data_IF_454318848179
#
_entry.id   IF_454318848179
#
_cell.length_a   1.000
_cell.length_b   1.000
_cell.length_c   1.000
_cell.angle_alpha   90.00
_cell.angle_beta   90.00
_cell.angle_gamma   90.00
#
_symmetry.space_group_name_H-M   'P 1'
#
loop_
_entity.id
_entity.type
_entity.pdbx_description
1 polymer ?
#
# COMPACT_ATOMS: atom_id res chain seq x y z
N UNK A 1 13.17 -50.69 -30.53
CA UNK A 1 14.21 -51.61 -30.86
C UNK A 1 15.48 -50.20 -31.10
N UNK A 2 16.28 -50.45 -30.32
CA UNK A 2 17.88 -50.47 -30.96
C UNK A 2 18.58 -49.99 -30.17
N UNK A 3 19.41 -51.23 -28.99
CA UNK A 3 20.46 -51.32 -28.62
C UNK A 3 21.20 -50.06 -29.39
N UNK A 4 22.67 -49.87 -28.27
CA UNK A 4 23.71 -49.66 -28.25
C UNK A 4 24.80 -49.43 -27.51
N UNK A 5 25.58 -49.03 -26.33
CA UNK A 5 26.65 -50.28 -26.32
C UNK A 5 27.89 -49.30 -25.58
N UNK A 6 28.15 -49.93 -24.44
CA UNK A 6 29.24 -49.70 -23.12
C UNK A 6 30.45 -49.75 -24.05
N UNK A 7 31.72 -48.77 -23.75
CA UNK A 7 32.54 -49.07 -23.73
C UNK A 7 33.18 -48.30 -22.69
N UNK A 8 34.19 -49.49 -21.35
CA UNK A 8 35.06 -50.00 -21.01
C UNK A 8 36.39 -49.08 -21.36
N UNK A 9 37.34 -48.47 -21.52
CA UNK A 9 38.90 -48.49 -21.48
C UNK A 9 39.56 -48.13 -20.33
N UNK A 10 39.98 -48.63 -19.73
CA UNK A 10 41.26 -49.00 -18.35
C UNK A 10 42.44 -48.28 -19.69
N UNK A 11 43.13 -47.74 -18.80
CA UNK A 11 45.03 -47.72 -19.22
C UNK A 11 45.48 -47.44 -17.75
N UNK A 12 46.37 -47.78 -17.82
CA UNK A 12 47.67 -47.88 -16.74
C UNK A 12 48.72 -46.54 -16.10
N UNK A 13 48.97 -45.98 -15.37
CA UNK A 13 49.84 -45.70 -14.61
C UNK A 13 51.55 -46.00 -15.03
N UNK A 14 51.91 -44.63 -15.44
CA UNK A 14 53.61 -44.57 -15.94
C UNK A 14 53.78 -43.04 -14.98
N UNK A 15 54.75 -43.04 -13.56
CA UNK A 15 54.91 -42.33 -13.05
C UNK A 15 56.20 -41.39 -14.05
N UNK A 16 56.44 -40.06 -14.01
CA UNK A 16 57.65 -39.65 -13.90
C UNK A 16 57.36 -38.31 -12.91
N UNK A 17 58.78 -38.19 -11.66
CA UNK A 17 58.88 -36.42 -11.25
C UNK A 17 59.70 -35.97 -11.96
N UNK A 18 59.17 -34.73 -12.28
CA UNK A 18 59.39 -33.63 -12.84
C UNK A 18 58.91 -32.10 -12.03
N UNK A 19 60.13 -32.36 -11.28
CA UNK A 19 60.29 -30.46 -10.45
C UNK A 19 60.24 -29.22 -11.62
N UNK A 20 59.16 -28.58 -11.82
CA UNK A 20 58.81 -27.66 -12.01
C UNK A 20 58.77 -26.34 -11.28
N UNK A 21 59.66 -25.40 -11.20
CA UNK A 21 59.72 -24.15 -10.54
C UNK A 21 58.57 -23.54 -9.86
N UNK A 22 58.08 -22.94 -8.84
CA UNK A 22 56.91 -22.11 -8.52
C UNK A 22 56.80 -20.43 -9.13
N UNK A 23 55.67 -20.93 -10.39
CA UNK A 23 54.90 -20.08 -10.57
C UNK A 23 54.19 -19.07 -9.32
N UNK A 24 54.87 -17.89 -9.33
CA UNK A 24 53.65 -16.93 -8.35
C UNK A 24 52.67 -16.41 -8.93
N UNK A 25 51.50 -16.98 -8.30
CA UNK A 25 49.90 -16.87 -9.07
C UNK A 25 49.16 -16.28 -8.47
N UNK A 26 49.60 -14.59 -8.64
CA UNK A 26 48.82 -13.64 -8.40
C UNK A 26 48.16 -14.08 -8.44
N UNK A 27 46.89 -14.49 -7.44
CA UNK A 27 45.48 -14.15 -7.03
C UNK A 27 44.40 -12.76 -6.81
N UNK A 28 44.21 -12.60 -8.03
CA UNK A 28 43.75 -12.00 -8.08
C UNK A 28 42.13 -11.46 -7.18
N UNK A 29 42.13 -11.18 -5.64
CA UNK A 29 40.77 -11.10 -5.17
C UNK A 29 39.65 -10.57 -5.70
N UNK A 30 39.07 -11.22 -6.33
CA UNK A 30 37.93 -10.88 -6.41
C UNK A 30 37.30 -9.96 -5.72
N UNK A 31 37.36 -8.40 -6.09
CA UNK A 31 36.40 -7.39 -5.70
C UNK A 31 35.18 -8.21 -5.14
N UNK A 32 34.53 -7.98 -3.95
CA UNK A 32 33.39 -8.50 -3.38
C UNK A 32 32.55 -7.52 -3.97
N UNK A 33 31.27 -8.03 -4.75
CA UNK A 33 30.74 -6.74 -5.31
C UNK A 33 30.18 -6.04 -4.14
N UNK A 34 29.55 -4.96 -4.22
CA UNK A 34 29.33 -3.65 -3.01
C UNK A 34 27.67 -4.36 -3.22
N UNK A 35 27.10 -4.80 -1.84
CA UNK A 35 25.37 -5.26 -2.12
C UNK A 35 24.72 -4.35 -2.58
N UNK A 36 24.02 -4.11 -3.85
CA UNK A 36 23.04 -3.84 -4.93
C UNK A 36 22.35 -3.15 -3.91
N UNK A 37 22.15 -2.15 -4.05
CA UNK A 37 21.08 -1.39 -3.25
C UNK A 37 19.84 -1.75 -3.19
N UNK A 38 18.71 -2.21 -2.35
CA UNK A 38 17.63 -2.59 -2.62
C UNK A 38 16.50 -1.72 -3.44
N UNK A 39 15.82 -1.94 -4.48
CA UNK A 39 14.70 -0.92 -5.27
C UNK A 39 13.29 -1.81 -4.83
N UNK A 40 12.55 -1.27 -5.33
CA UNK A 40 10.92 -1.66 -5.47
C UNK A 40 10.64 -3.02 -5.77
N UNK A 41 10.01 -3.63 -5.50
CA UNK A 41 9.55 -3.39 -4.50
C UNK A 41 9.53 -3.82 -3.13
N UNK A 42 11.42 -4.41 -2.88
CA UNK A 42 11.66 -4.83 -1.93
C UNK A 42 12.02 -3.61 -1.15
N UNK A 43 12.70 -2.52 -1.05
CA UNK A 43 12.61 -1.41 -0.14
C UNK A 43 11.26 -0.86 0.36
N UNK A 44 10.32 -1.41 -0.08
CA UNK A 44 8.94 -0.99 0.35
C UNK A 44 8.13 -1.94 1.59
N UNK A 45 9.12 -2.93 1.57
CA UNK A 45 8.53 -4.47 2.60
C UNK A 45 8.52 -4.17 3.94
N UNK A 46 9.54 -2.97 4.57
CA UNK A 46 9.14 -2.88 5.68
C UNK A 46 8.02 -1.13 5.94
N UNK A 47 7.72 -0.60 5.03
CA UNK A 47 7.40 0.65 4.79
C UNK A 47 5.97 0.58 5.31
N UNK A 48 5.17 2.09 5.69
CA UNK A 48 3.74 1.88 6.21
C UNK A 48 3.25 3.22 4.79
N UNK A 49 2.75 3.13 4.03
CA UNK A 49 1.62 4.30 3.09
C UNK A 49 1.09 5.25 4.06
N UNK A 50 1.10 6.36 3.69
CA UNK A 50 0.16 7.70 4.16
C UNK A 50 -0.26 8.54 3.09
N UNK A 51 -1.64 8.72 3.14
CA UNK A 51 -2.63 9.08 1.97
C UNK A 51 -2.89 10.55 2.40
N UNK A 52 -2.27 11.10 1.25
CA UNK A 52 -2.73 12.74 1.73
C UNK A 52 -3.35 13.68 0.66
N UNK A 53 -4.75 13.91 1.88
CA UNK A 53 -5.51 14.62 0.99
C UNK A 53 -5.16 16.27 1.27
N UNK A 54 -4.52 16.66 -0.08
CA UNK A 54 -3.93 17.97 0.18
C UNK A 54 -4.92 19.18 0.14
N UNK A 55 -6.17 19.47 -0.57
CA UNK A 55 -7.13 20.53 -0.10
C UNK A 55 -7.67 20.34 1.50
N UNK A 56 -7.89 19.28 2.08
CA UNK A 56 -8.41 18.69 3.41
C UNK A 56 -6.98 19.24 4.86
N UNK A 57 -5.88 18.82 4.09
CA UNK A 57 -5.23 18.98 5.18
C UNK A 57 -5.06 19.42 6.48
N UNK A 58 -5.29 20.89 5.80
CA UNK A 58 -4.98 22.14 6.38
C UNK A 58 -6.27 23.36 5.85
N UNK A 59 -6.22 24.51 7.04
CA UNK A 59 -7.04 25.27 6.28
C UNK A 59 -6.94 26.03 5.16
N UNK A 60 -6.03 26.27 4.70
CA UNK A 60 -5.26 26.59 3.36
C UNK A 60 -5.29 25.67 2.89
N UNK A 61 -5.20 24.25 2.80
CA UNK A 61 -5.30 23.33 1.75
C UNK A 61 -3.98 23.53 0.48
N UNK A 62 -2.86 24.02 0.80
CA UNK A 62 -1.64 24.00 -0.01
C UNK A 62 -0.38 23.35 0.51
N UNK A 63 0.17 23.22 -0.50
CA UNK A 63 1.70 22.55 -0.20
C UNK A 63 2.67 23.13 0.68
N UNK A 64 2.68 24.31 1.18
CA UNK A 64 3.30 25.15 1.64
C UNK A 64 2.72 24.60 3.18
N UNK A 65 1.48 25.42 3.35
CA UNK A 65 1.14 24.45 4.71
C UNK A 65 1.72 22.97 5.06
N UNK A 66 1.14 22.35 4.16
CA UNK A 66 1.46 20.88 4.08
C UNK A 66 2.91 20.63 4.35
N UNK A 67 3.85 21.27 4.09
CA UNK A 67 5.02 21.05 4.00
C UNK A 67 5.77 21.25 5.81
N UNK A 68 4.85 22.24 6.59
CA UNK A 68 4.70 22.54 8.23
C UNK A 68 4.99 20.70 8.54
N UNK A 69 4.01 20.11 7.96
CA UNK A 69 3.34 18.89 8.59
C UNK A 69 4.00 17.71 8.69
N UNK A 70 5.81 17.89 7.03
CA UNK A 70 6.31 16.59 7.06
C UNK A 70 7.24 16.10 8.31
N UNK A 71 7.47 16.85 9.02
CA UNK A 71 8.60 16.34 9.73
C UNK A 71 7.25 15.55 11.03
N UNK A 72 6.40 16.02 11.17
CA UNK A 72 5.49 15.16 12.01
C UNK A 72 4.85 13.84 11.80
N UNK A 73 4.80 13.08 9.94
CA UNK A 73 4.98 12.38 9.65
C UNK A 73 5.99 11.39 9.44
N UNK A 74 7.26 12.09 9.67
CA UNK A 74 8.40 11.30 10.00
C UNK A 74 8.47 11.45 11.24
N UNK A 75 8.27 11.21 12.10
CA UNK A 75 8.14 10.81 13.46
C UNK A 75 7.22 10.56 13.95
N UNK A 76 6.03 10.12 12.78
CA UNK A 76 4.80 8.81 12.83
C UNK A 76 5.18 7.91 12.33
N UNK A 77 6.73 7.94 11.88
CA UNK A 77 7.37 7.13 10.99
C UNK A 77 7.19 6.38 9.53
N UNK A 78 5.90 7.33 8.97
CA UNK A 78 5.34 6.70 7.63
C UNK A 78 6.83 7.13 6.78
N UNK A 79 6.41 6.58 5.43
CA UNK A 79 8.01 6.71 4.79
C UNK A 79 7.28 6.85 3.12
N UNK A 80 6.32 6.40 2.45
CA UNK A 80 5.46 6.84 1.57
C UNK A 80 4.45 7.53 1.53
N UNK A 81 4.41 8.58 0.94
CA UNK A 81 3.13 9.79 0.55
C UNK A 81 2.42 9.59 -0.44
N UNK A 82 1.23 9.10 -0.14
CA UNK A 82 0.62 9.35 -1.42
C UNK A 82 -0.24 10.25 -1.55
N UNK A 83 0.33 10.83 -2.80
CA UNK A 83 -0.99 12.17 -2.64
C UNK A 83 -2.16 12.00 -3.58
N UNK A 84 -3.38 12.61 -3.05
CA UNK A 84 -4.56 12.24 -4.19
C UNK A 84 -4.26 13.35 -5.60
N UNK A 85 -4.66 13.54 -6.02
CA UNK A 85 -4.80 14.33 -7.44
C UNK A 85 -4.31 15.91 -7.07
N UNK A 86 -3.96 15.87 -7.91
CA UNK A 86 -2.88 17.06 -7.38
C UNK A 86 -3.36 18.29 -8.40
N UNK A 87 -3.94 17.45 -9.93
CA UNK A 87 -3.98 18.50 -10.96
C UNK A 87 -5.05 19.75 -10.96
N UNK A 88 -5.39 19.99 -11.96
CA UNK A 88 -6.64 20.93 -12.16
C UNK A 88 -7.78 20.29 -12.42
N UNK A 89 -9.45 20.74 -11.62
CA UNK A 89 -9.89 20.47 -11.80
C UNK A 89 -10.89 20.69 -12.95
N UNK A 90 -11.97 19.92 -13.58
CA UNK A 90 -12.81 20.27 -14.37
C UNK A 90 -13.70 21.46 -13.79
N UNK A 91 -14.42 22.22 -14.84
CA UNK A 91 -15.48 23.03 -14.48
C UNK A 91 -16.66 22.89 -14.94
N UNK A 92 -16.17 21.84 -16.33
CA UNK A 92 -18.11 21.44 -17.03
C UNK A 92 -18.41 20.14 -16.36
N UNK A 93 -19.64 20.29 -16.16
CA UNK A 93 -20.70 19.54 -14.92
C UNK A 93 -19.97 19.42 -13.98
N UNK A 94 -19.20 19.93 -13.12
CA UNK A 94 -18.77 19.93 -12.12
C UNK A 94 -19.89 19.61 -10.67
N UNK A 95 -19.04 18.56 -10.19
CA UNK A 95 -20.15 18.35 -8.77
C UNK A 95 -20.04 19.17 -7.59
N UNK A 96 -20.70 19.44 -7.10
CA UNK A 96 -19.95 20.68 -5.86
C UNK A 96 -19.72 21.58 -6.52
N UNK A 97 -19.21 22.46 -5.25
CA UNK A 97 -18.48 23.64 -5.78
C UNK A 97 -17.04 23.68 -5.99
N UNK A 98 -15.90 22.73 -5.69
CA UNK A 98 -15.02 22.37 -6.03
C UNK A 98 -14.35 21.46 -6.90
N UNK A 99 -15.52 20.54 -6.89
CA UNK A 99 -15.66 19.24 -7.93
C UNK A 99 -14.52 18.20 -7.16
N UNK A 100 -14.55 16.99 -8.42
CA UNK A 100 -13.51 15.72 -7.70
C UNK A 100 -12.53 15.85 -7.78
N UNK A 101 -11.61 15.86 -7.03
CA UNK A 101 -10.42 15.42 -7.60
C UNK A 101 -10.12 14.59 -9.01
N UNK A 102 -10.67 13.90 -8.83
CA UNK A 102 -10.50 12.21 -10.01
C UNK A 102 -11.03 13.35 -11.40
N UNK A 103 -11.82 14.91 -11.46
CA UNK A 103 -12.33 15.07 -13.16
C UNK A 103 -10.93 16.06 -13.29
N UNK A 104 -9.67 15.17 -13.77
CA UNK A 104 -8.70 15.82 -14.44
C UNK A 104 -8.92 16.67 -15.55
N UNK A 105 -8.47 18.09 -15.00
CA UNK A 105 -8.62 19.28 -16.50
C UNK A 105 -7.25 19.74 -17.22
N UNK A 106 -6.16 19.01 -16.77
CA UNK A 106 -4.75 18.83 -17.41
C UNK A 106 -3.70 18.23 -16.54
N UNK A 107 -3.34 17.54 -17.04
CA UNK A 107 -2.70 15.97 -16.20
C UNK A 107 -1.29 16.56 -16.24
N UNK A 108 -0.74 17.57 -16.99
CA UNK A 108 0.67 17.96 -16.54
C UNK A 108 0.77 19.58 -16.10
N UNK A 109 -0.41 19.82 -15.39
CA UNK A 109 -0.20 21.28 -14.64
C UNK A 109 -0.47 20.94 -12.92
N UNK A 110 -0.62 22.12 -12.13
CA UNK A 110 -0.79 21.82 -10.29
C UNK A 110 -2.11 22.27 -10.61
N UNK A 111 -3.10 22.22 -9.80
CA UNK A 111 -3.89 22.72 -9.02
C UNK A 111 -3.73 24.22 -8.04
N UNK A 112 -4.08 25.35 -9.08
CA UNK A 112 -3.45 26.43 -8.60
C UNK A 112 -4.12 26.64 -7.08
N UNK A 113 -5.29 26.13 -6.53
CA UNK A 113 -5.84 25.62 -4.97
C UNK A 113 -5.08 25.41 -4.09
N UNK A 114 -3.39 24.51 -4.35
CA UNK A 114 -2.74 23.75 -4.33
C UNK A 114 -1.36 24.59 -3.81
N UNK A 115 -1.24 25.40 -4.96
CA UNK A 115 0.03 26.34 -5.21
C UNK A 115 0.36 25.93 -6.67
N UNK A 116 1.98 26.15 -7.14
CA UNK A 116 2.50 25.67 -8.10
C UNK A 116 3.30 24.84 -8.07
N UNK A 117 4.08 23.99 -9.88
CA UNK A 117 4.72 23.10 -9.91
C UNK A 117 5.81 23.25 -9.31
N UNK A 118 6.51 24.22 -8.83
CA UNK A 118 7.81 24.57 -7.79
C UNK A 118 7.43 24.40 -6.76
N UNK A 119 6.25 24.47 -5.63
CA UNK A 119 5.58 24.33 -4.76
C UNK A 119 5.87 22.79 -4.50
N UNK A 120 5.13 21.96 -4.81
CA UNK A 120 5.21 20.61 -5.27
C UNK A 120 6.36 19.98 -5.32
N UNK A 121 7.38 20.90 -6.13
CA UNK A 121 8.56 19.94 -6.34
C UNK A 121 9.47 20.16 -4.97
N UNK A 122 9.55 21.36 -4.23
CA UNK A 122 9.68 21.75 -3.09
C UNK A 122 9.08 21.01 -1.94
N UNK A 123 8.06 20.54 -2.02
CA UNK A 123 7.01 19.27 -1.24
C UNK A 123 8.20 17.78 -1.15
N UNK A 124 8.22 17.82 -2.78
CA UNK A 124 8.89 16.51 -2.46
C UNK A 124 10.19 16.47 -2.15
N UNK A 125 11.00 17.50 -2.57
CA UNK A 125 12.85 17.71 -2.21
C UNK A 125 12.82 17.55 -1.06
N UNK A 126 11.62 17.91 0.09
CA UNK A 126 11.64 18.01 1.43
C UNK A 126 11.49 16.48 2.22
N UNK A 127 10.54 16.10 1.37
CA UNK A 127 9.78 14.89 1.65
C UNK A 127 11.57 14.33 1.68
N UNK A 128 12.24 14.01 0.57
CA UNK A 128 12.86 13.18 0.22
C UNK A 128 14.27 13.48 1.88
N UNK A 129 14.45 15.09 1.55
CA UNK A 129 15.24 15.33 3.08
C UNK A 129 15.19 14.34 3.92
N UNK A 130 13.98 14.33 4.31
CA UNK A 130 13.67 13.76 5.68
C UNK A 130 13.35 11.70 5.35
N UNK A 131 13.57 11.50 4.45
CA UNK A 131 13.98 10.48 3.78
C UNK A 131 12.75 9.42 3.74
N UNK A 132 11.46 10.14 3.32
CA UNK A 132 10.54 9.58 2.62
C UNK A 132 10.23 9.38 1.26
N UNK A 133 9.62 8.74 0.38
CA UNK A 133 9.26 8.67 -1.13
C UNK A 133 7.68 9.25 -1.34
N UNK A 134 7.58 9.70 -2.06
CA UNK A 134 6.16 10.54 -2.67
C UNK A 134 6.02 10.00 -3.96
N UNK A 135 4.46 9.13 -3.66
CA UNK A 135 4.03 8.78 -5.18
C UNK A 135 2.68 9.77 -5.16
N UNK A 136 2.12 10.01 -6.93
CA UNK A 136 1.43 10.72 -6.98
C UNK A 136 0.47 9.56 -7.83
N UNK A 137 -1.45 10.08 -7.19
CA UNK A 137 -2.40 9.24 -7.26
C UNK A 137 -2.50 9.70 -8.92
N UNK A 138 -2.74 8.83 -9.35
CA UNK A 138 -2.32 9.01 -11.51
C UNK A 138 -4.00 8.19 -11.90
N UNK A 139 -4.92 9.16 -12.71
CA UNK A 139 -6.20 8.86 -13.27
C UNK A 139 -6.16 8.41 -14.10
N UNK A 140 -6.20 7.37 -14.97
CA UNK A 140 -6.00 7.29 -16.39
C UNK A 140 -6.99 6.75 -17.19
N UNK A 141 -8.24 6.80 -16.40
CA UNK A 141 -9.58 6.31 -17.01
C UNK A 141 -10.11 7.32 -18.03
N UNK A 142 -9.94 8.20 -17.35
CA UNK A 142 -10.86 9.60 -18.16
C UNK A 142 -10.37 11.00 -17.76
N UNK A 143 -10.89 11.76 -18.15
CA UNK A 143 -10.84 13.55 -17.79
C UNK A 143 -11.56 14.06 -17.43
N UNK A 144 -11.82 15.36 -16.98
CA UNK A 144 -12.77 16.55 -17.20
C UNK A 144 -13.25 16.47 -18.40
N UNK A 145 -14.66 16.88 -18.84
CA UNK A 145 -15.04 17.29 -19.78
C UNK A 145 -14.51 18.65 -20.54
N UNK A 146 -13.67 19.66 -19.67
CA UNK A 146 -13.09 20.50 -20.46
C UNK A 146 -11.39 20.16 -20.42
N UNK A 147 -11.28 18.91 -19.99
CA UNK A 147 -10.03 18.64 -20.42
C UNK A 147 -9.29 19.30 -22.14
N UNK A 148 -8.18 19.69 -22.54
CA UNK A 148 -7.98 20.34 -23.77
C UNK A 148 -7.86 19.26 -25.10
N UNK A 149 -7.61 17.70 -24.55
CA UNK A 149 -8.03 16.60 -25.49
C UNK A 149 -9.43 16.23 -26.16
N UNK A 150 -10.71 17.21 -25.40
CA UNK A 150 -12.02 17.19 -25.93
C UNK A 150 -11.48 17.70 -27.07
N UNK A 151 -11.45 18.54 -27.33
CA UNK A 151 -11.23 18.82 -28.50
C UNK A 151 -10.32 19.23 -29.60
N UNK A 152 -8.96 18.78 -29.41
CA UNK A 152 -7.70 18.69 -30.04
C UNK A 152 -7.51 17.06 -30.59
N UNK A 153 -7.91 16.56 -29.29
CA UNK A 153 -8.07 15.05 -29.76
C UNK A 153 -9.23 14.09 -29.32
N UNK A 154 -10.37 14.16 -29.98
CA UNK A 154 -12.00 13.74 -29.52
C UNK A 154 -11.67 11.93 -30.48
N UNK A 155 -10.67 11.61 -30.69
CA UNK A 155 -10.21 9.98 -30.85
C UNK A 155 -9.69 9.52 -29.40
N UNK A 156 -9.23 10.16 -28.78
CA UNK A 156 -9.00 9.69 -27.62
C UNK A 156 -9.93 8.82 -26.81
N UNK A 157 -10.93 9.37 -26.95
CA UNK A 157 -12.76 9.28 -26.17
C UNK A 157 -12.83 8.17 -26.21
N UNK A 158 -13.31 7.07 -25.40
CA UNK A 158 -14.29 6.12 -25.72
C UNK A 158 -15.62 6.91 -26.08
N UNK A 159 -16.16 6.05 -27.13
CA UNK A 159 -18.21 6.76 -27.86
C UNK A 159 -19.03 5.79 -27.80
N UNK A 160 -20.21 6.41 -27.70
CA UNK A 160 -21.46 5.77 -27.28
C UNK A 160 -21.42 4.99 -28.74
N UNK A 161 -23.13 4.66 -29.30
CA UNK A 161 -23.57 3.55 -29.92
C UNK A 161 -23.87 4.77 -31.16
N UNK A 162 -24.03 6.40 -30.75
CA UNK A 162 -24.02 7.44 -31.61
C UNK A 162 -22.99 8.16 -32.04
N UNK A 163 -21.75 7.52 -30.95
CA UNK A 163 -20.51 8.39 -31.95
C UNK A 163 -20.26 9.78 -30.64
N UNK A 164 -20.82 10.05 -29.81
CA UNK A 164 -20.45 10.99 -28.66
C UNK A 164 -19.69 10.52 -27.69
N UNK A 165 -18.92 11.12 -26.89
CA UNK A 165 -17.94 10.83 -25.87
C UNK A 165 -18.65 10.40 -25.13
N UNK A 166 -18.83 9.37 -24.50
CA UNK A 166 -19.39 9.03 -23.10
C UNK A 166 -18.86 9.32 -21.71
N UNK A 167 -19.26 8.84 -21.02
CA UNK A 167 -19.12 8.55 -18.91
C UNK A 167 -18.85 7.24 -18.88
N UNK A 168 -18.26 6.89 -17.54
CA UNK A 168 -18.71 5.74 -17.00
C UNK A 168 -19.78 5.88 -15.45
N UNK A 169 -20.85 4.65 -15.28
CA UNK A 169 -21.79 4.77 -14.76
C UNK A 169 -22.34 6.28 -14.36
N UNK A 170 -22.18 6.60 -13.01
CA UNK A 170 -23.03 8.01 -12.89
C UNK A 170 -21.97 9.06 -12.71
N UNK A 171 -20.76 8.95 -13.09
CA UNK A 171 -19.72 9.85 -13.23
C UNK A 171 -20.31 10.93 -14.16
N UNK A 172 -20.99 11.55 -14.52
CA UNK A 172 -21.27 12.77 -15.13
C UNK A 172 -20.11 13.72 -15.42
N UNK A 173 -19.46 14.09 -14.49
CA UNK A 173 -18.35 15.16 -14.81
C UNK A 173 -17.23 14.66 -15.21
N UNK A 174 -17.16 13.52 -15.69
CA UNK A 174 -15.89 12.97 -16.64
C UNK A 174 -16.56 12.66 -17.82
N UNK A 175 -14.98 12.50 -18.99
CA UNK A 175 -15.41 11.90 -19.95
C UNK A 175 -14.33 10.82 -20.12
N UNK A 176 -14.84 9.71 -20.62
CA UNK A 176 -14.04 8.40 -20.71
C UNK A 176 -13.50 8.00 -21.64
N UNK A 177 -11.75 7.33 -21.50
CA UNK A 177 -10.59 7.40 -22.38
C UNK A 177 -11.13 6.32 -23.07
N UNK A 178 -10.26 6.45 -24.38
CA UNK A 178 -10.38 5.20 -24.87
C UNK A 178 -8.60 4.35 -25.04
N UNK A 179 -8.08 3.44 -24.07
CA UNK A 179 -6.99 2.79 -24.21
C UNK A 179 -6.96 1.60 -25.04
N UNK A 180 -7.69 1.46 -26.00
CA UNK A 180 -7.74 0.02 -27.14
C UNK A 180 -6.73 0.59 -28.08
N UNK A 181 -6.53 2.41 -27.85
CA UNK A 181 -5.56 3.31 -28.82
C UNK A 181 -4.22 3.64 -28.69
N UNK A 182 -3.30 3.35 -29.09
CA UNK A 182 -2.16 3.60 -28.76
C UNK A 182 -1.49 4.60 -28.80
N UNK A 183 -1.80 6.09 -29.24
CA UNK A 183 -2.27 7.54 -29.03
C UNK A 183 -2.39 7.40 -27.89
N UNK A 184 -3.56 7.18 -27.61
CA UNK A 184 -3.93 7.70 -26.21
C UNK A 184 -3.13 7.23 -25.06
N UNK A 185 -2.52 6.00 -24.76
CA UNK A 185 -1.64 5.14 -24.39
C UNK A 185 -0.50 6.25 -23.89
N UNK A 186 -0.05 6.09 -25.24
CA UNK A 186 1.48 6.88 -25.55
C UNK A 186 1.20 8.26 -24.68
N UNK A 187 -0.16 9.03 -25.15
CA UNK A 187 -0.01 10.46 -24.40
C UNK A 187 0.15 10.34 -22.73
N UNK A 188 -0.76 9.66 -22.52
CA UNK A 188 -1.28 9.53 -20.89
C UNK A 188 0.67 8.91 -20.27
N UNK A 189 1.41 8.06 -20.97
CA UNK A 189 2.69 7.76 -20.39
C UNK A 189 3.77 8.98 -20.32
N UNK A 190 3.79 9.70 -21.41
CA UNK A 190 3.84 10.81 -21.64
C UNK A 190 4.43 11.92 -20.52
N UNK A 191 2.69 12.24 -20.00
CA UNK A 191 2.09 12.80 -19.02
C UNK A 191 2.40 12.27 -17.57
N UNK A 192 2.34 11.18 -17.60
CA UNK A 192 3.22 10.57 -16.68
C UNK A 192 5.32 10.33 -16.29
N UNK A 193 5.58 10.84 -17.55
CA UNK A 193 7.26 11.00 -17.71
C UNK A 193 7.33 12.09 -17.14
N UNK A 194 6.63 13.37 -17.90
CA UNK A 194 6.69 14.73 -16.95
C UNK A 194 6.51 14.64 -15.74
N UNK A 195 5.78 13.81 -14.70
CA UNK A 195 5.91 14.77 -13.29
C UNK A 195 7.25 13.63 -12.72
N UNK A 196 8.22 12.65 -13.22
CA UNK A 196 8.99 11.99 -12.85
C UNK A 196 10.22 13.12 -12.87
N UNK A 197 10.29 13.33 -14.13
CA UNK A 197 10.91 14.30 -14.56
C UNK A 197 11.22 15.74 -13.90
N UNK A 198 10.42 16.67 -13.97
CA UNK A 198 10.19 17.72 -13.11
C UNK A 198 10.16 17.80 -12.22
N UNK A 199 9.33 16.95 -11.22
CA UNK A 199 9.53 16.44 -9.92
C UNK A 199 10.06 15.61 -8.98
N UNK A 200 10.89 14.95 -9.65
CA UNK A 200 11.65 13.48 -8.68
C UNK A 200 10.43 12.83 -7.97
N UNK A 201 9.38 12.50 -8.25
CA UNK A 201 8.59 11.52 -7.57
C UNK A 201 9.25 9.96 -7.82
N UNK A 202 8.50 9.40 -7.19
CA UNK A 202 9.10 7.50 -6.74
C UNK A 202 8.25 6.73 -7.25
N UNK A 203 6.93 7.26 -7.66
CA UNK A 203 5.82 6.10 -8.00
C UNK A 203 4.32 6.83 -8.20
N UNK A 204 3.55 6.40 -8.62
CA UNK A 204 2.30 6.25 -9.09
C UNK A 204 1.21 4.95 -7.94
N UNK A 205 0.07 5.95 -7.21
CA UNK A 205 -1.08 4.91 -6.88
C UNK A 205 -1.96 5.15 -8.48
N UNK A 206 -2.38 4.10 -9.11
CA UNK A 206 -2.70 4.09 -10.42
C UNK A 206 -4.41 3.85 -9.74
N UNK A 207 -5.34 4.98 -10.18
CA UNK A 207 -6.82 4.95 -9.93
C UNK A 207 -7.39 4.25 -10.91
N UNK A 208 -8.20 3.41 -10.42
CA UNK A 208 -9.72 2.49 -11.32
C UNK A 208 -8.42 1.42 -12.43
N UNK A 209 -7.47 0.87 -11.54
CA UNK A 209 -6.72 0.49 -12.61
C UNK A 209 -6.99 -0.50 -13.54
N UNK A 210 -7.98 -1.30 -13.12
CA UNK A 210 -8.23 -2.84 -13.66
C UNK A 210 -9.60 -2.83 -14.96
N UNK A 211 -10.22 -2.04 -14.67
CA UNK A 211 -11.55 -1.84 -15.46
C UNK A 211 -11.16 -1.88 -16.97
N UNK A 212 -11.53 -0.19 -17.59
CA UNK A 212 -10.83 -0.28 -18.55
C UNK A 212 -10.02 -0.13 -19.28
N UNK A 213 -8.81 -0.23 -18.34
CA UNK A 213 -7.84 -0.22 -18.36
C UNK A 213 -7.53 -1.26 -18.52
N UNK A 214 -6.55 -1.61 -19.75
CA UNK A 214 -6.06 -3.08 -20.52
C UNK A 214 -4.74 -3.32 -19.64
N UNK A 215 -4.18 -4.56 -19.37
CA UNK A 215 -2.79 -4.97 -18.63
C UNK A 215 -1.79 -4.44 -19.68
N UNK A 216 -2.50 -3.81 -21.10
CA UNK A 216 -1.15 -3.83 -21.84
C UNK A 216 -0.90 -2.09 -21.09
N UNK A 217 -1.69 -1.55 -20.85
CA UNK A 217 -1.25 0.17 -20.95
C UNK A 217 -0.42 0.59 -19.66
N UNK A 218 -0.51 -0.65 -18.44
CA UNK A 218 0.49 -0.58 -17.31
C UNK A 218 2.13 -1.09 -17.59
N UNK A 219 2.26 -2.32 -18.73
CA UNK A 219 3.02 -2.97 -19.29
C UNK A 219 3.88 -2.34 -20.59
N UNK A 220 3.14 -1.17 -20.95
CA UNK A 220 4.06 -0.10 -21.82
C UNK A 220 4.28 1.06 -20.82
N UNK A 221 3.61 1.29 -19.73
CA UNK A 221 3.86 2.28 -18.79
C UNK A 221 5.17 1.94 -17.92
N UNK A 222 4.90 0.81 -16.86
CA UNK A 222 6.14 0.27 -16.83
C UNK A 222 7.65 0.20 -17.14
N UNK A 223 7.83 -0.57 -18.21
CA UNK A 223 8.41 -0.82 -19.69
C UNK A 223 9.05 1.44 -20.37
N UNK A 224 8.55 2.46 -20.16
CA UNK A 224 8.92 2.98 -20.74
C UNK A 224 8.98 4.25 -19.34
N UNK A 225 8.95 3.79 -18.10
CA UNK A 225 9.13 4.74 -16.94
C UNK A 225 10.30 3.97 -15.70
N UNK A 226 10.07 2.89 -15.68
CA UNK A 226 10.92 2.49 -14.72
C UNK A 226 12.83 2.33 -15.09
N UNK A 227 13.23 2.62 -16.27
CA UNK A 227 14.28 2.53 -16.41
C UNK A 227 14.85 4.20 -16.10
N UNK A 228 13.73 5.48 -15.79
CA UNK A 228 14.29 6.55 -15.68
C UNK A 228 14.29 6.74 -14.03
N UNK A 229 13.91 6.03 -13.45
CA UNK A 229 13.68 5.51 -11.94
C UNK A 229 13.11 4.80 -11.66
N UNK A 230 13.62 3.99 -10.14
CA UNK A 230 13.33 2.96 -9.71
C UNK A 230 11.71 3.56 -9.06
N UNK A 231 10.62 3.12 -9.51
CA UNK A 231 9.31 3.58 -8.74
C UNK A 231 8.62 2.28 -8.55
N UNK A 232 7.67 2.68 -7.79
CA UNK A 232 6.77 2.29 -6.74
C UNK A 232 5.04 2.29 -7.19
N UNK A 233 4.76 1.06 -7.49
CA UNK A 233 3.51 0.83 -8.37
C UNK A 233 2.14 0.39 -7.42
N UNK A 234 1.43 1.42 -6.74
CA UNK A 234 0.15 0.92 -6.47
C UNK A 234 -1.03 0.84 -7.25
N UNK A 235 -1.59 -0.55 -7.72
CA UNK A 235 -3.25 -0.54 -7.94
C UNK A 235 -4.04 -0.40 -7.66
N UNK A 236 -4.93 0.66 -7.51
CA UNK A 236 -6.46 0.49 -7.02
C UNK A 236 -7.26 -0.40 -7.73
N UNK A 237 -6.96 -2.16 -7.30
CA UNK A 237 -7.35 -2.93 -8.05
C UNK A 237 -7.33 -4.44 -7.17
N UNK A 238 -8.11 -5.14 -7.79
CA UNK A 238 -8.53 -6.31 -6.13
C UNK A 238 -8.27 -7.99 -7.55
N UNK A 239 -7.35 -7.89 -8.12
CA UNK A 239 -7.13 -8.91 -8.49
C UNK A 239 -5.61 -9.13 -9.38
N UNK A 240 -5.35 -10.67 -9.45
CA UNK A 240 -3.92 -11.17 -9.24
C UNK A 240 -2.64 -11.12 -10.46
N UNK A 241 -3.72 -10.44 -11.51
CA UNK A 241 -3.04 -10.00 -13.04
C UNK A 241 -2.11 -8.74 -12.67
N UNK A 242 -2.66 -7.94 -11.86
CA UNK A 242 -2.29 -6.59 -11.86
C UNK A 242 -0.89 -6.65 -11.37
N UNK A 243 0.05 -7.66 -10.78
CA UNK A 243 0.96 -7.97 -10.06
C UNK A 243 1.91 -8.69 -11.26
N UNK A 244 1.58 -8.56 -12.34
CA UNK A 244 2.21 -8.80 -14.01
C UNK A 244 3.42 -7.38 -14.39
N UNK A 245 2.98 -6.35 -13.58
CA UNK A 245 3.76 -4.92 -13.76
C UNK A 245 3.46 -4.19 -12.96
N UNK A 246 2.61 -4.29 -11.45
CA UNK A 246 2.46 -3.16 -10.54
C UNK A 246 2.68 -3.98 -9.24
N UNK A 247 3.44 -3.27 -8.33
CA UNK A 247 4.01 -3.76 -6.60
C UNK A 247 3.11 -4.32 -6.23
N UNK A 248 2.13 -3.21 -5.89
CA UNK A 248 1.01 -3.50 -4.98
C UNK A 248 -0.56 -2.99 -5.59
N UNK A 249 -1.19 -4.20 -4.73
CA UNK A 249 -2.91 -4.10 -4.64
C UNK A 249 -3.34 -3.68 -3.74
N UNK A 250 -4.75 -2.84 -3.87
CA UNK A 250 -5.70 -2.95 -2.49
C UNK A 250 -6.21 -4.35 -2.37
N UNK A 251 -6.76 -4.35 -0.81
CA UNK A 251 -7.09 -5.44 -0.65
C UNK A 251 -8.58 -5.51 -0.46
N UNK A 252 -9.73 -5.01 -1.01
CA UNK A 252 -10.88 -4.54 -0.55
C UNK A 252 -11.41 -5.57 0.08
N UNK A 253 -11.54 -7.09 -0.73
CA UNK A 253 -11.74 -8.41 0.35
C UNK A 253 -11.85 -8.51 1.62
N UNK A 254 -10.12 -7.67 2.57
CA UNK A 254 -10.14 -8.09 3.42
C UNK A 254 -10.51 -7.04 4.17
N UNK A 255 -10.84 -5.84 3.77
CA UNK A 255 -11.32 -4.22 4.20
C UNK A 255 -12.72 -4.69 4.55
N UNK A 256 -13.69 -5.13 3.83
CA UNK A 256 -14.77 -5.97 3.83
C UNK A 256 -15.08 -6.82 4.89
N UNK A 257 -14.32 -7.65 5.02
CA UNK A 257 -14.22 -8.83 5.80
C UNK A 257 -14.15 -8.08 6.88
N UNK A 258 -13.19 -7.50 7.23
CA UNK A 258 -13.17 -6.83 9.03
C UNK A 258 -14.22 -5.75 9.06
N UNK A 259 -14.79 -5.16 8.00
CA UNK A 259 -16.16 -4.73 8.27
C UNK A 259 -16.90 -5.33 8.94
N UNK A 260 -17.61 -6.42 8.14
CA UNK A 260 -18.69 -7.79 8.34
C UNK A 260 -18.28 -7.96 9.54
N UNK A 261 -17.46 -8.13 10.05
CA UNK A 261 -16.99 -8.41 11.16
C UNK A 261 -17.45 -7.62 12.52
N UNK A 262 -16.44 -6.51 12.03
CA UNK A 262 -16.95 -4.92 13.25
C UNK A 262 -18.49 -4.77 13.14
N UNK A 263 -19.19 -5.42 11.94
CA UNK A 263 -20.76 -4.98 12.27
C UNK A 263 -21.23 -6.59 12.75
N UNK A 264 -20.89 -7.39 13.36
CA UNK A 264 -20.89 -8.76 14.16
C UNK A 264 -22.02 -9.50 12.73
N UNK A 265 -21.49 -9.36 11.52
CA UNK A 265 -22.18 -10.29 10.38
C UNK A 265 -21.33 -11.45 10.23
N UNK A 266 -19.90 -11.08 10.50
CA UNK A 266 -19.18 -12.57 10.43
C UNK A 266 -17.90 -12.67 11.79
N UNK A 267 -17.25 -14.11 11.78
CA UNK A 267 -16.55 -14.17 12.99
C UNK A 267 -15.42 -13.88 12.54
N UNK A 268 -14.67 -13.45 13.90
CA UNK A 268 -13.07 -13.23 13.35
C UNK A 268 -12.58 -14.86 12.70
N UNK A 269 -12.84 -16.27 12.93
CA UNK A 269 -12.54 -17.09 12.25
C UNK A 269 -12.98 -16.95 10.70
N UNK A 270 -14.23 -16.57 10.15
CA UNK A 270 -14.77 -16.34 8.60
C UNK A 270 -13.95 -15.11 8.62
N UNK A 271 -13.22 -14.03 9.11
CA UNK A 271 -11.82 -13.45 8.68
C UNK A 271 -10.36 -14.05 8.59
N UNK A 272 -10.03 -15.14 9.33
CA UNK A 272 -8.90 -15.71 8.94
C UNK A 272 -9.17 -16.21 7.76
N UNK A 273 -10.19 -16.79 7.44
CA UNK A 273 -10.56 -17.82 5.96
C UNK A 273 -10.94 -17.02 4.87
N UNK A 274 -11.03 -15.64 5.24
CA UNK A 274 -10.46 -14.88 4.08
C UNK A 274 -9.20 -14.69 3.69
N UNK A 275 -8.66 -14.40 4.90
CA UNK A 275 -6.98 -14.49 4.70
C UNK A 275 -6.45 -15.31 3.37
N UNK A 276 -6.56 -16.56 4.18
CA UNK A 276 -6.70 -17.95 3.77
C UNK A 276 -6.32 -18.07 2.17
N UNK A 277 -7.71 -17.70 1.97
CA UNK A 277 -8.51 -17.01 0.60
C UNK A 277 -7.64 -16.27 0.12
N UNK A 278 -6.80 -15.33 0.12
CA UNK A 278 -6.40 -14.32 -0.23
C UNK A 278 -4.65 -14.87 -1.29
N UNK A 279 -4.60 -15.56 0.47
CA UNK A 279 -3.38 -16.04 0.10
C UNK A 279 -3.41 -17.15 -0.79
N UNK A 280 -3.99 -18.14 -0.74
CA UNK A 280 -3.94 -18.80 -1.81
C UNK A 280 -4.50 -18.69 -3.52
N UNK A 281 -5.21 -17.19 -3.56
CA UNK A 281 -5.19 -16.53 -4.57
C UNK A 281 -4.16 -15.96 -5.24
N UNK A 282 -3.80 -15.30 -4.35
CA UNK A 282 -2.19 -13.66 -4.73
C UNK A 282 -0.84 -14.65 -4.13
N UNK A 283 -1.00 -15.84 -3.47
CA UNK A 283 0.33 -16.17 -2.99
C UNK A 283 0.85 -15.34 -2.33
N UNK A 284 1.95 -15.22 -1.11
CA UNK A 284 2.66 -14.61 -0.25
C UNK A 284 3.69 -13.36 -0.66
N UNK A 285 4.55 -13.58 -1.87
CA UNK A 285 5.01 -12.65 -3.17
C UNK A 285 4.42 -11.12 -2.99
N UNK A 286 3.34 -10.61 -3.46
CA UNK A 286 2.49 -9.57 -4.06
C UNK A 286 2.58 -8.69 -2.97
N UNK A 287 2.38 -6.98 -2.58
CA UNK A 287 2.14 -6.72 -2.05
C UNK A 287 0.85 -6.08 -1.44
N UNK A 288 -0.43 -6.31 -0.43
CA UNK A 288 -1.58 -6.16 -0.76
C UNK A 288 -1.46 -4.85 0.48
N UNK A 289 -2.53 -3.69 -0.42
CA UNK A 289 -2.84 -2.72 0.41
C UNK A 289 -3.73 -2.78 1.76
N UNK A 290 -3.27 -2.57 2.87
CA UNK A 290 -4.32 -2.75 4.23
C UNK A 290 -4.35 -1.92 4.90
N UNK A 291 -5.49 -1.63 4.76
CA UNK A 291 -6.16 -0.18 5.54
C UNK A 291 -7.72 -0.37 6.78
N UNK A 292 -7.85 0.26 7.46
CA UNK A 292 -9.33 0.80 7.73
C UNK A 292 -10.13 1.37 7.21
N UNK A 293 -9.24 2.68 6.57
CA UNK A 293 -10.16 3.63 5.76
C UNK A 293 -9.16 4.11 4.56
N UNK A 294 -9.90 4.85 4.00
CA UNK A 294 -9.12 5.92 2.83
C UNK A 294 -10.02 6.94 2.45
N UNK A 295 -9.79 7.59 1.69
CA UNK A 295 -10.60 9.19 1.05
C UNK A 295 -12.13 8.61 0.84
N UNK A 296 -12.43 7.42 0.24
CA UNK A 296 -13.46 7.18 -0.35
C UNK A 296 -14.30 6.60 0.86
N UNK A 297 -13.95 5.69 1.81
CA UNK A 297 -14.12 5.21 2.84
C UNK A 297 -14.29 5.93 3.91
N UNK A 298 -14.06 7.24 3.91
CA UNK A 298 -14.12 8.13 4.72
C UNK A 298 -15.14 9.13 4.54
N UNK A 299 -15.29 9.31 2.98
CA UNK A 299 -16.62 10.15 2.84
C UNK A 299 -17.66 9.30 2.38
N UNK A 300 -17.79 8.69 2.07
CA UNK A 300 -19.41 7.70 1.45
C UNK A 300 -19.60 6.72 2.44
N UNK A 301 -18.27 5.78 2.88
CA UNK A 301 -18.77 4.42 4.47
C UNK A 301 -18.80 4.92 5.53
N UNK A 302 -18.34 6.00 5.70
CA UNK A 302 -18.35 6.27 6.83
C UNK A 302 -16.52 6.59 7.60
N UNK A 303 -16.91 7.44 8.45
CA UNK A 303 -15.43 7.47 9.74
C UNK A 303 -15.45 5.98 10.26
N UNK A 304 -13.70 5.86 10.77
CA UNK A 304 -13.21 4.60 11.04
C UNK A 304 -14.06 4.42 12.47
N UNK A 305 -14.67 5.76 12.94
CA UNK A 305 -15.44 5.63 14.70
C UNK A 305 -17.28 4.71 13.95
N UNK A 306 -17.38 5.39 12.93
CA UNK A 306 -18.91 5.03 12.47
C UNK A 306 -18.90 3.27 11.88
N UNK A 307 -17.59 2.76 11.51
CA UNK A 307 -17.61 1.75 11.15
C UNK A 307 -17.20 0.68 11.89
N UNK A 308 -16.33 0.96 12.43
CA UNK A 308 -15.31 -0.06 13.57
C UNK A 308 -15.54 -0.02 14.91
N UNK A 309 -16.21 1.34 15.25
CA UNK A 309 -17.14 1.50 16.57
C UNK A 309 -15.63 1.57 17.61
N UNK A 310 -15.73 1.00 18.98
CA UNK A 310 -14.71 0.95 19.65
C UNK A 310 -13.41 -0.04 19.24
N UNK A 311 -14.22 -1.31 18.50
CA UNK A 311 -13.47 -1.60 18.20
C UNK A 311 -12.10 -1.61 16.79
N UNK A 312 -12.03 -0.15 16.36
CA UNK A 312 -11.07 0.57 15.81
C UNK A 312 -9.60 0.64 15.58
N UNK A 313 -9.49 0.39 16.93
CA UNK A 313 -7.96 -0.05 17.53
C UNK A 313 -7.67 -1.42 17.12
N UNK A 314 -8.30 -2.26 17.95
CA UNK A 314 -7.83 -3.90 17.47
C UNK A 314 -8.15 -4.22 15.91
N UNK A 315 -8.97 -3.53 14.87
CA UNK A 315 -8.76 -3.59 13.51
C UNK A 315 -7.49 -3.00 12.85
N UNK A 316 -7.30 -1.40 13.62
CA UNK A 316 -5.76 -1.13 13.39
C UNK A 316 -4.66 -2.29 13.11
N UNK A 317 -4.29 -2.33 14.61
CA UNK A 317 -3.43 -3.73 15.05
C UNK A 317 -3.54 -4.76 14.30
N UNK A 318 -4.91 -5.30 13.71
CA UNK A 318 -4.81 -6.07 12.81
C UNK A 318 -3.97 -6.28 11.20
N UNK A 319 -4.38 -4.73 10.81
CA UNK A 319 -3.87 -4.30 9.32
C UNK A 319 -2.54 -4.01 9.52
N UNK A 320 -1.96 -3.32 10.79
CA UNK A 320 -0.43 -3.55 11.19
C UNK A 320 0.42 -4.71 10.93
N UNK A 321 -0.64 -6.08 11.76
CA UNK A 321 0.25 -7.04 11.89
C UNK A 321 -0.01 -8.14 10.98
N UNK A 322 -1.30 -8.18 9.93
CA UNK A 322 -1.48 -9.75 9.35
C UNK A 322 -0.64 -10.09 8.05
N UNK A 323 -0.27 -9.31 7.32
CA UNK A 323 0.46 -9.48 5.91
C UNK A 323 0.05 -8.26 5.53
N UNK A 324 1.19 -7.78 3.82
CA UNK A 324 0.77 -6.79 3.23
C UNK A 324 1.08 -5.80 3.74
N UNK A 325 1.03 -4.61 3.06
CA UNK A 325 1.28 -2.99 3.31
C UNK A 325 0.20 -2.43 4.25
N UNK A 326 1.11 -1.42 5.36
CA UNK A 326 -0.66 -1.18 5.72
C UNK A 326 -0.79 0.65 5.36
N UNK A 327 -1.68 1.17 5.46
CA UNK A 327 -1.77 2.54 4.81
C UNK A 327 -2.67 3.29 6.16
N UNK A 328 -2.06 4.63 6.04
CA UNK A 328 -2.61 5.42 7.18
C UNK A 328 -3.20 6.74 6.54
N UNK A 329 -4.80 7.11 6.68
CA UNK A 329 -5.59 8.35 5.64
C UNK A 329 -5.31 9.35 6.62
N UNK A 330 -5.17 10.58 5.91
CA UNK A 330 -4.71 11.95 6.54
C UNK A 330 -5.87 12.13 7.70
N UNK A 331 -5.02 12.12 8.96
CA UNK A 331 -6.14 12.66 10.39
C UNK A 331 -6.50 11.46 11.06
N UNK A 332 -6.34 10.14 10.43
CA UNK A 332 -6.37 9.18 11.39
C UNK A 332 -6.10 8.92 12.49
N UNK A 333 -4.62 9.06 12.48
CA UNK A 333 -3.89 9.22 13.40
C UNK A 333 -3.93 10.35 14.55
N UNK A 334 -4.91 11.16 14.37
CA UNK A 334 -5.16 11.92 15.44
C UNK A 334 -7.03 12.18 15.78
N UNK A 335 -7.30 10.70 15.16
CA UNK A 335 -8.82 10.69 15.63
C UNK A 335 -9.81 11.47 14.97
N UNK A 336 -9.31 11.76 13.80
CA UNK A 336 -10.56 12.19 12.81
C UNK A 336 -12.14 11.18 12.86
N UNK A 337 -13.09 11.84 13.38
CA UNK A 337 -14.59 11.24 13.23
C UNK A 337 -15.16 12.24 12.29
N UNK A 338 -14.45 13.17 11.45
CA UNK A 338 -15.80 13.59 10.50
C UNK A 338 -15.69 12.80 9.21
N UNK A 339 -16.51 13.02 8.27
CA UNK A 339 -16.26 12.94 7.11
C UNK A 339 -15.97 14.09 6.07
N UNK A 340 -14.92 13.83 5.47
CA UNK A 340 -14.54 14.81 4.73
C UNK A 340 -15.32 15.31 3.72
N UNK A 341 -15.67 16.31 3.96
CA UNK A 341 -16.29 16.66 2.00
C UNK A 341 -15.56 16.38 0.82
N UNK A 342 -16.25 15.80 0.37
CA UNK A 342 -15.26 15.55 -0.88
C UNK A 342 -15.05 15.91 -1.99
N UNK A 343 -16.80 17.27 -2.34
CA UNK A 343 -16.60 18.14 -3.50
C UNK A 343 -16.23 19.86 -3.21
N UNK A 344 -16.41 19.53 -1.77
CA UNK A 344 -15.96 21.07 -0.82
C UNK A 344 -14.83 21.26 -0.39
N UNK A 345 -14.35 22.60 0.15
CA UNK A 345 -13.43 22.53 1.21
C UNK A 345 -13.78 22.31 2.58
N UNK A 346 -13.24 21.23 3.28
CA UNK A 346 -13.09 20.64 4.96
C UNK A 346 -11.71 21.34 5.19
N UNK A 347 -11.79 21.01 6.62
CA UNK A 347 -10.38 20.76 6.73
C UNK A 347 -10.08 19.85 8.16
N UNK A 348 -9.10 19.28 8.76
CA UNK A 348 -8.90 18.25 9.53
C UNK A 348 -8.09 19.17 10.77
N UNK A 349 -8.87 18.46 11.95
CA UNK A 349 -8.12 19.36 13.11
C UNK A 349 -7.30 18.34 13.63
N UNK A 350 -5.71 18.76 13.98
CA UNK A 350 -4.83 18.09 13.97
C UNK A 350 -4.65 17.89 15.57
N UNK A 351 -5.82 17.84 16.44
CA UNK A 351 -5.46 18.01 17.88
C UNK A 351 -5.93 16.65 17.97
N UNK A 352 -5.10 15.94 18.66
CA UNK A 352 -4.99 14.35 19.13
C UNK A 352 -5.46 14.42 20.60
N UNK A 353 -6.90 14.82 20.70
CA UNK A 353 -7.97 14.64 22.32
C UNK A 353 -8.04 13.40 22.50
N UNK A 354 -8.03 11.95 21.40
CA UNK A 354 -8.08 10.57 21.99
C UNK A 354 -6.64 9.95 22.07
N UNK A 355 -5.33 10.73 22.02
CA UNK A 355 -4.22 9.62 22.18
C UNK A 355 -3.82 8.62 21.46
N UNK A 356 -4.26 9.14 19.76
CA UNK A 356 -3.84 7.92 18.91
C UNK A 356 -2.52 8.09 17.96
N UNK A 357 -2.19 9.51 18.08
CA UNK A 357 -0.61 9.63 17.39
C UNK A 357 0.36 8.39 18.26
N UNK A 358 0.32 8.60 19.22
CA UNK A 358 1.33 7.92 19.95
C UNK A 358 0.82 6.09 19.87
N UNK A 359 -0.69 5.56 19.35
CA UNK A 359 -0.71 4.44 19.12
C UNK A 359 -0.70 3.90 17.46
N UNK A 360 -0.39 4.82 16.51
CA UNK A 360 -0.12 4.42 15.63
C UNK A 360 1.56 4.53 15.00
N UNK A 361 2.34 5.58 15.94
CA UNK A 361 3.94 5.62 15.83
C UNK A 361 4.06 3.77 16.68
N UNK A 362 3.71 3.70 17.66
CA UNK A 362 4.01 2.41 18.10
C UNK A 362 3.69 1.13 16.63
N UNK A 363 2.90 1.44 16.07
CA UNK A 363 2.48 0.36 15.51
C UNK A 363 3.35 0.34 14.08
N UNK A 364 3.63 1.51 13.43
CA UNK A 364 4.92 1.65 12.33
C UNK A 364 5.86 1.40 12.91
N UNK A 365 6.67 1.71 14.03
CA UNK A 365 7.54 0.81 15.21
C UNK A 365 7.21 0.02 14.98
N UNK A 366 6.36 -0.67 15.47
CA UNK A 366 6.64 -2.23 15.46
C UNK A 366 6.67 -3.15 14.59
N UNK A 367 6.26 -2.48 13.01
CA UNK A 367 6.49 -3.09 11.70
C UNK A 367 7.29 -3.41 11.08
N UNK A 368 8.03 -2.00 11.79
CA UNK A 368 9.34 -1.08 10.99
C UNK A 368 10.74 -2.09 11.36
N UNK A 369 10.39 -2.44 12.46
CA UNK A 369 11.32 -3.03 12.97
C UNK A 369 11.49 -4.57 13.58
N UNK A 370 10.19 -5.36 12.82
CA UNK A 370 9.79 -6.56 13.13
C UNK A 370 9.78 -7.11 11.49
N UNK A 371 11.24 -7.81 11.09
CA UNK A 371 10.53 -8.37 10.02
C UNK A 371 9.80 -9.47 9.73
N UNK A 372 9.05 -10.03 10.65
CA UNK A 372 7.88 -11.36 10.50
C UNK A 372 7.30 -10.66 10.15
N UNK A 373 6.50 -8.87 10.59
CA UNK A 373 5.57 -8.41 9.84
C UNK A 373 5.80 -7.36 8.53
N UNK A 374 6.86 -7.62 7.98
CA UNK A 374 7.23 -7.09 6.48
C UNK A 374 6.27 -7.66 5.52
N UNK A 375 6.20 -6.97 4.05
CA UNK A 375 4.97 -7.42 3.26
C UNK A 375 5.72 -8.35 2.37
N UNK A 376 4.78 -9.13 2.19
CA UNK A 376 5.39 -9.94 1.04
C UNK A 376 5.81 -10.91 1.30
N UNK A 377 6.98 -11.69 0.47
CA UNK A 377 7.97 -12.86 0.80
C UNK A 377 8.73 -12.55 1.41
N UNK A 378 9.56 -10.81 1.85
CA UNK A 378 9.80 -10.40 2.85
C UNK A 378 9.52 -10.27 4.12
N UNK A 379 8.53 -10.27 4.90
CA UNK A 379 7.65 -11.24 6.12
C UNK A 379 7.54 -12.56 6.30
N UNK A 380 6.68 -12.61 7.31
CA UNK A 380 5.97 -14.35 8.03
C UNK A 380 4.98 -14.64 7.14
N UNK A 381 4.49 -15.84 6.59
CA UNK A 381 3.32 -15.67 6.84
C UNK A 381 2.32 -16.08 7.95
N UNK A 382 1.36 -15.46 7.79
CA UNK A 382 0.37 -15.58 9.02
C UNK A 382 0.15 -17.73 9.60
N UNK A 383 0.32 -17.24 10.64
CA UNK A 383 0.16 -18.67 10.80
C UNK A 383 -1.24 -18.56 12.31
N UNK A 384 -2.34 -19.54 12.29
CA UNK A 384 -3.51 -19.29 13.18
C UNK A 384 -3.06 -20.31 14.09
N UNK A 385 -3.60 -19.98 15.64
CA UNK A 385 -3.19 -20.21 16.43
C UNK A 385 -5.06 -20.44 17.34
N UNK A 386 -4.90 -21.94 17.49
CA UNK A 386 -6.54 -21.97 17.55
C UNK A 386 -6.77 -22.02 19.46
N UNK A 387 -7.82 -21.77 19.45
CA UNK A 387 -8.43 -20.49 20.84
C UNK A 387 -9.44 -21.01 21.02
N UNK A 388 -10.08 -21.86 20.51
CA UNK A 388 -11.35 -22.67 20.69
C UNK A 388 -12.62 -21.35 21.01
N UNK A 389 -12.22 -20.08 19.93
CA UNK A 389 -13.45 -19.64 20.47
C UNK A 389 -13.34 -18.35 18.79
N UNK A 390 -14.28 -18.36 18.25
CA UNK A 390 -14.91 -17.83 16.48
C UNK A 390 -14.62 -16.38 16.61
N UNK A 391 -14.93 -15.80 17.76
CA UNK A 391 -14.58 -14.23 17.65
C UNK A 391 -13.14 -13.55 17.80
N UNK A 392 -12.47 -14.49 18.55
CA UNK A 392 -10.67 -14.31 18.88
C UNK A 392 -9.49 -14.65 17.72
N UNK A 393 -9.12 -13.86 17.53
CA UNK A 393 -7.86 -13.89 16.41
C UNK A 393 -6.81 -14.21 16.95
N UNK A 394 -6.26 -15.19 16.55
CA UNK A 394 -4.74 -15.42 17.56
C UNK A 394 -3.97 -16.27 16.58
N UNK A 395 -2.95 -15.20 15.93
CA UNK A 395 -1.40 -15.81 15.16
C UNK A 395 -0.18 -15.46 15.55
N UNK A 396 0.61 -16.32 14.51
CA UNK A 396 2.04 -15.83 14.55
C UNK A 396 1.97 -15.71 13.34
N UNK A 397 3.51 -14.56 12.99
CA UNK A 397 4.33 -14.59 12.06
C UNK A 397 5.73 -14.97 12.35
N UNK A 398 6.36 -15.44 11.84
CA UNK A 398 7.83 -15.90 12.00
C UNK A 398 8.94 -15.23 10.72
N UNK A 399 9.52 -14.53 10.94
CA UNK A 399 10.98 -14.25 9.39
C UNK A 399 12.04 -13.74 10.31
N UNK A 400 13.83 -14.70 9.77
CA UNK A 400 14.96 -14.93 10.08
C UNK A 400 15.40 -14.44 11.67
N UNK A 401 14.82 -15.52 12.37
CA UNK A 401 14.70 -15.50 14.08
C UNK A 401 13.82 -14.29 14.69
N UNK A 402 12.84 -13.54 13.89
CA UNK A 402 11.82 -12.75 14.32
C UNK A 402 10.67 -13.05 14.56
N UNK A 403 10.08 -13.57 15.34
CA UNK A 403 8.25 -14.04 16.01
C UNK A 403 7.81 -13.02 15.94
N UNK A 404 6.38 -12.66 15.95
CA UNK A 404 5.52 -11.69 16.29
C UNK A 404 3.95 -12.82 16.70
N UNK A 405 3.71 -12.49 18.05
CA UNK A 405 2.39 -13.20 18.30
C UNK A 405 1.59 -12.09 17.98
N UNK A 406 0.33 -12.39 17.64
CA UNK A 406 -0.92 -11.25 18.21
C UNK A 406 -2.09 -12.05 18.40
N UNK A 407 -2.69 -11.71 19.66
CA UNK A 407 -4.28 -12.39 20.07
C UNK A 407 -5.23 -10.93 19.63
N UNK A 408 -6.07 -10.99 18.98
CA UNK A 408 -7.06 -9.58 19.14
C UNK A 408 -8.74 -10.27 19.58
N UNK A 409 -8.99 -9.80 20.43
CA UNK A 409 -10.49 -10.38 20.77
C UNK A 409 -11.38 -8.95 19.74
N UNK A 410 -12.02 -9.61 18.25
CA UNK A 410 -12.59 -8.60 17.45
C UNK A 410 -13.74 -8.45 17.79
N UNK A 411 -14.55 -8.64 18.66
CA UNK A 411 -16.12 -8.37 19.22
C UNK A 411 -16.78 -7.94 20.24
N UNK A 412 -17.20 -7.12 20.30
CA UNK A 412 -17.84 -5.92 21.40
C UNK A 412 -17.81 -6.80 23.19
N UNK A 413 -18.26 -8.25 22.75
CA UNK A 413 -17.85 -8.90 24.26
C UNK A 413 -16.69 -8.91 24.68
N UNK A 414 -16.82 -9.71 25.97
CA UNK A 414 -15.87 -10.45 27.12
C UNK A 414 -15.52 -11.51 26.08
N UNK A 415 -14.19 -12.32 25.96
CA UNK A 415 -14.80 -13.69 24.87
C UNK A 415 -13.82 -14.68 26.31
N UNK A 416 -13.82 -15.74 26.36
CA UNK A 416 -13.37 -16.90 27.00
C UNK A 416 -12.26 -17.58 25.82
N UNK A 417 -11.33 -17.99 26.09
CA UNK A 417 -10.30 -18.72 25.06
C UNK A 417 -9.67 -20.30 25.96
N UNK A 418 -9.81 -21.04 25.14
CA UNK A 418 -9.04 -22.38 25.66
C UNK A 418 -7.49 -21.71 25.53
N UNK A 419 -6.82 -22.67 26.42
CA UNK A 419 -5.44 -22.93 26.47
C UNK A 419 -4.94 -23.17 25.06
N UNK A 420 -3.28 -23.11 24.24
CA UNK A 420 -3.15 -23.48 23.24
C UNK A 420 -1.19 -23.42 23.38
N UNK A 421 -0.75 -24.61 23.41
CA UNK A 421 0.44 -24.79 24.47
C UNK A 421 1.38 -23.33 23.51
N UNK A 422 1.50 -22.62 22.10
CA UNK A 422 1.68 -21.86 22.11
C UNK A 422 1.77 -20.90 23.10
N UNK A 423 0.35 -20.69 23.25
CA UNK A 423 0.26 -19.40 24.80
C UNK A 423 0.82 -19.66 25.65
N UNK A 424 1.94 -19.15 25.84
CA UNK A 424 2.92 -20.00 27.06
C UNK A 424 3.75 -18.48 27.62
N UNK A 425 4.00 -19.00 29.14
CA UNK A 425 5.14 -17.61 29.63
C UNK A 425 4.59 -16.31 30.04
N UNK A 426 5.35 -15.44 30.50
CA UNK A 426 5.01 -14.19 31.28
C UNK A 426 5.92 -12.98 30.13
N UNK A 427 4.94 -12.48 29.57
CA UNK A 427 5.66 -11.24 28.18
C UNK A 427 5.08 -9.96 28.68
N UNK A 428 5.72 -8.85 27.38
CA UNK A 428 5.17 -7.68 27.93
C UNK A 428 4.46 -7.03 26.51
N UNK A 429 3.21 -7.24 26.89
CA UNK A 429 2.17 -6.90 25.78
C UNK A 429 3.18 -5.25 24.88
N UNK A 430 3.06 -5.76 23.36
CA UNK A 430 4.17 -4.18 22.81
C UNK A 430 3.45 -2.85 22.91
N UNK A 431 1.66 -2.93 22.55
CA UNK A 431 1.13 -1.98 22.92
C UNK A 431 0.79 -1.23 23.91
N UNK A 432 0.49 -1.99 24.93
CA UNK A 432 0.28 -1.67 26.14
C UNK A 432 1.46 -1.03 27.27
N UNK A 433 2.93 -1.61 27.09
CA UNK A 433 3.46 -2.10 28.25
C UNK A 433 3.26 -2.93 29.41
N UNK A 434 2.14 -3.67 29.60
CA UNK A 434 1.58 -4.42 30.46
C UNK A 434 2.33 -5.87 30.60
N UNK A 435 2.48 -6.60 31.43
CA UNK A 435 2.70 -8.14 31.92
C UNK A 435 1.78 -8.39 31.60
N UNK A 436 1.67 -9.72 30.54
CA UNK A 436 0.88 -10.92 30.45
C UNK A 436 1.38 -11.76 30.46
N UNK A 437 0.67 -12.84 31.66
CA UNK A 437 0.85 -14.27 31.54
C UNK A 437 -0.02 -14.97 30.55
N UNK A 438 0.30 -15.43 29.55
CA UNK A 438 0.01 -16.50 28.21
C UNK A 438 -0.29 -17.78 29.01
N UNK A 439 -0.26 -18.47 29.50
CA UNK A 439 -0.05 -19.36 30.53
C UNK A 439 -1.45 -19.40 31.36
N UNK A 440 -1.79 -17.88 31.71
CA UNK A 440 -3.04 -18.32 32.54
C UNK A 440 -4.13 -17.28 31.69
N UNK A 441 -3.94 -16.94 30.47
CA UNK A 441 -4.75 -15.86 30.10
C UNK A 441 -5.81 -16.84 29.22
N UNK A 442 -7.50 -16.81 29.86
CA UNK A 442 -8.70 -16.93 30.00
C UNK A 442 -9.11 -16.51 29.40
N UNK A 443 -9.63 -15.23 29.73
CA UNK A 443 -10.54 -14.10 28.87
C UNK A 443 -9.53 -13.20 28.12
N UNK A 444 -10.10 -12.78 27.67
CA UNK A 444 -10.17 -11.17 26.49
C UNK A 444 -11.57 -9.96 26.78
N UNK A 445 -10.86 -8.60 27.13
CA UNK A 445 -12.02 -7.95 27.08
C UNK A 445 -12.74 -7.32 26.52
N UNK A 446 -13.80 -6.89 25.60
CA UNK A 446 -14.15 -6.72 23.99
C UNK A 446 -13.04 -5.28 23.72
N UNK A 447 -13.01 -6.00 22.20
CA UNK A 447 -11.73 -5.38 21.15
C UNK A 447 -10.40 -4.65 22.37
N UNK A 448 -10.12 -5.74 22.85
CA UNK A 448 -8.68 -6.45 23.61
C UNK A 448 -7.95 -7.18 22.62
N UNK A 449 -6.66 -6.47 22.97
CA UNK A 449 -5.45 -6.74 21.09
C UNK A 449 -4.17 -6.82 22.60
N UNK A 450 -3.57 -8.24 22.27
CA UNK A 450 -1.85 -8.29 22.96
C UNK A 450 -1.25 -8.71 21.27
N UNK A 451 -0.20 -7.81 21.70
CA UNK A 451 0.72 -8.28 20.54
C UNK A 451 2.23 -8.68 21.33
N UNK A 452 2.96 -9.72 20.92
CA UNK A 452 4.36 -9.99 21.81
C UNK A 452 5.21 -10.16 20.58
N UNK A 453 6.06 -9.49 20.98
CA UNK A 453 7.27 -10.10 20.22
C UNK A 453 8.20 -10.73 20.94
N UNK A 454 8.94 -11.72 20.63
CA UNK A 454 9.48 -13.17 20.83
C UNK A 454 10.97 -12.96 20.42
#
# INVERSE_FOLDING_TARGET
>A
MKKYSLHFLTLVLAGICACTPAENGNKEAKKAEEPKEATFPQLAGNMTIYEVNIRQFTPEGTFKAFNEHLPRLKELGTEILWFMPIQPIGEKNRKGTLGSYYSIKDYEAVNPEFGTLEDFKATVDKAHELGMYVILDWVPNHTAWDHPWITKHPEYYAKDSLGNITYEADWTDIALLDHTRPETRKKMIDAMRFWINETDIDGFRCDHAGHEIPLYFWEEATAALDPLKDLFWLAEWDEPRMHLELDATYNWSILHATEDVAKGKHTADELYESIEKDLAHYGHSPFRLLMTTNHDENAWAGTVFERYGEGHKAFAVFTFTIYGIPMIYSGQEVGLNKRLAFFEKDSINWHDEKGLTDFYKKLVSLRKNNAALWSGQYGGVPAKIDVDNENVLAYSRKKDGNEVLVILNLSNQQQEIAQNAELSGSHQNYMTGEQVDLSGLKTLKPYEYIVIIK
#
